data_IF_474243772197
#
_entry.id   IF_474243772197
#
_cell.length_a   1.000
_cell.length_b   1.000
_cell.length_c   1.000
_cell.angle_alpha   90.00
_cell.angle_beta   90.00
_cell.angle_gamma   90.00
#
_symmetry.space_group_name_H-M   'P 1'
#
loop_
_entity.id
_entity.type
_entity.pdbx_description
1 polymer ?
#
# COMPACT_ATOMS: atom_id res chain seq x y z
N UNK A 1 19.58 -3.84 52.67
CA UNK A 1 19.14 -2.97 51.80
C UNK A 1 17.42 -2.61 51.68
N UNK A 2 17.41 -1.57 51.53
CA UNK A 2 16.09 -0.33 51.59
C UNK A 2 14.45 -1.20 51.58
N UNK A 3 13.98 -0.83 52.65
CA UNK A 3 12.49 -1.16 53.36
C UNK A 3 11.54 0.39 52.37
N UNK A 4 10.83 0.25 51.25
CA UNK A 4 10.46 1.00 50.78
C UNK A 4 8.69 1.50 50.13
N UNK A 5 7.57 1.35 50.66
CA UNK A 5 6.71 1.66 50.49
C UNK A 5 5.87 0.32 49.44
N UNK A 6 4.76 -0.34 50.14
CA UNK A 6 3.22 0.30 50.56
C UNK A 6 2.75 1.40 50.12
N UNK A 7 1.80 0.99 49.35
CA UNK A 7 -0.01 1.58 49.13
C UNK A 7 -0.98 0.39 48.63
N UNK A 8 -1.69 0.79 49.37
CA UNK A 8 -2.98 -0.13 49.11
C UNK A 8 -3.66 0.37 47.95
N UNK A 9 -4.09 -0.54 47.33
CA UNK A 9 -5.47 -0.60 46.24
C UNK A 9 -6.88 -0.36 46.97
N UNK A 10 -7.31 0.56 47.17
CA UNK A 10 -8.42 0.88 47.80
C UNK A 10 -9.57 0.60 46.87
N UNK A 11 -10.54 -0.47 47.09
CA UNK A 11 -11.82 -0.18 46.15
C UNK A 11 -12.85 0.86 46.21
N UNK A 12 -12.78 2.26 45.25
CA UNK A 12 -13.98 3.15 45.45
C UNK A 12 -15.40 2.86 45.16
N UNK A 13 -15.59 2.57 46.01
CA UNK A 13 -17.36 2.36 46.29
C UNK A 13 -18.11 3.35 45.14
N UNK A 14 -18.76 3.30 44.16
CA UNK A 14 -19.65 4.31 43.17
C UNK A 14 -20.22 4.67 44.12
N UNK A 15 -20.78 5.83 44.25
CA UNK A 15 -21.97 6.07 45.15
C UNK A 15 -22.91 6.98 44.43
N UNK A 16 -24.08 5.81 44.15
CA UNK A 16 -25.51 6.60 43.13
C UNK A 16 -25.97 7.31 44.00
N UNK A 17 -25.34 8.67 43.42
CA UNK A 17 -26.52 9.72 44.22
C UNK A 17 -26.89 10.54 42.96
N UNK A 18 -28.20 10.11 42.92
CA UNK A 18 -28.85 10.59 41.91
C UNK A 18 -28.90 12.58 41.74
N UNK A 19 -28.33 12.56 40.46
CA UNK A 19 -28.70 14.07 40.27
C UNK A 19 -30.33 14.30 39.58
N UNK A 20 -31.26 14.76 40.96
CA UNK A 20 -32.34 15.52 40.38
C UNK A 20 -31.45 16.79 39.25
N UNK A 21 -31.87 17.12 38.20
CA UNK A 21 -32.14 18.62 37.45
C UNK A 21 -33.00 19.69 37.65
N UNK A 22 -32.09 20.78 38.09
CA UNK A 22 -32.60 22.04 38.92
C UNK A 22 -32.67 22.65 37.46
N UNK A 23 -33.58 23.24 36.72
CA UNK A 23 -33.98 24.00 35.20
C UNK A 23 -33.41 25.57 35.52
N UNK A 24 -31.95 25.42 34.62
CA UNK A 24 -32.40 26.85 33.80
C UNK A 24 -31.65 28.41 34.66
N UNK A 25 -30.69 29.05 35.20
CA UNK A 25 -29.87 30.74 35.13
C UNK A 25 -28.49 30.41 34.37
N UNK A 26 -29.01 31.61 33.45
CA UNK A 26 -27.97 32.52 32.89
C UNK A 26 -26.61 32.90 33.61
N UNK A 27 -26.34 33.31 32.08
CA UNK A 27 -25.22 34.36 31.83
C UNK A 27 -23.44 33.78 32.00
N UNK A 28 -23.11 33.60 30.99
CA UNK A 28 -21.70 34.82 31.74
C UNK A 28 -20.46 34.42 30.58
N UNK A 29 -20.08 35.21 29.44
CA UNK A 29 -18.87 35.29 28.64
C UNK A 29 -17.98 34.21 29.01
N UNK A 30 -16.99 33.77 28.39
CA UNK A 30 -15.51 32.85 28.36
C UNK A 30 -14.76 33.81 27.17
N UNK A 31 -14.37 35.00 27.62
CA UNK A 31 -13.21 35.71 26.86
C UNK A 31 -11.87 34.61 26.12
N UNK A 32 -11.10 35.52 25.58
CA UNK A 32 -10.45 34.46 24.23
C UNK A 32 -9.23 33.85 25.38
N UNK A 33 -8.79 32.87 24.37
CA UNK A 33 -7.09 32.14 24.20
C UNK A 33 -6.86 32.15 22.98
N UNK A 34 -5.86 33.19 22.64
CA UNK A 34 -4.93 33.48 21.36
C UNK A 34 -4.15 32.30 21.59
N UNK A 35 -4.20 31.04 21.62
CA UNK A 35 -2.83 30.37 20.55
C UNK A 35 -2.39 30.09 19.22
N UNK A 36 -1.19 31.19 19.08
CA UNK A 36 0.00 31.28 17.90
C UNK A 36 0.39 29.84 18.34
N UNK A 37 -0.28 29.05 16.84
CA UNK A 37 0.91 27.88 16.49
C UNK A 37 0.39 27.31 15.44
N UNK A 38 1.48 28.04 14.44
CA UNK A 38 1.55 26.59 13.44
C UNK A 38 0.04 26.52 12.26
N UNK A 39 0.44 27.48 11.02
CA UNK A 39 -0.03 27.00 9.72
C UNK A 39 1.66 26.94 8.60
N UNK A 40 1.63 25.96 9.03
CA UNK A 40 2.54 25.47 7.95
C UNK A 40 1.85 25.72 6.72
N UNK A 41 1.66 26.24 5.65
CA UNK A 41 0.73 26.65 4.73
C UNK A 41 0.99 25.69 3.40
N UNK A 42 0.53 24.44 3.42
CA UNK A 42 0.39 23.76 2.54
C UNK A 42 -0.20 24.21 1.20
N UNK A 43 0.46 24.71 0.03
CA UNK A 43 0.32 25.81 -1.20
C UNK A 43 -0.93 24.70 -2.02
N UNK A 44 -2.49 24.56 -2.11
CA UNK A 44 -3.02 24.28 -2.72
C UNK A 44 -2.84 25.31 -3.96
N UNK A 45 -1.89 23.84 -4.97
CA UNK A 45 -2.29 24.44 -6.73
C UNK A 45 -3.15 24.39 -7.21
N UNK A 46 -3.89 24.98 -7.62
CA UNK A 46 -5.53 24.71 -8.54
C UNK A 46 -5.53 23.46 -9.61
N UNK A 47 -6.79 23.74 -9.76
CA UNK A 47 -7.16 22.41 -10.79
C UNK A 47 -7.17 22.46 -12.28
N UNK A 48 -6.58 21.55 -12.72
CA UNK A 48 -6.79 21.25 -14.28
C UNK A 48 -5.76 21.44 -15.25
N UNK A 49 -5.37 20.51 -16.43
CA UNK A 49 -6.20 20.24 -17.32
C UNK A 49 -6.16 18.74 -17.32
N UNK A 50 -7.00 18.07 -18.33
CA UNK A 50 -6.80 16.95 -19.05
C UNK A 50 -6.29 15.68 -18.51
N UNK A 51 -6.83 14.60 -18.46
CA UNK A 51 -6.80 13.39 -17.93
C UNK A 51 -5.92 12.18 -18.88
N UNK A 52 -4.85 12.61 -19.55
CA UNK A 52 -4.11 11.93 -20.59
C UNK A 52 -3.46 11.21 -19.44
N UNK A 53 -3.77 10.01 -18.65
CA UNK A 53 -3.37 9.68 -17.90
C UNK A 53 -2.28 7.90 -18.80
N UNK A 54 -1.37 8.66 -19.67
CA UNK A 54 -0.16 8.24 -19.69
C UNK A 54 0.64 7.77 -18.19
N UNK A 55 0.53 6.67 -18.22
CA UNK A 55 1.10 5.58 -16.87
C UNK A 55 2.77 6.29 -17.13
N UNK A 56 2.88 7.28 -16.29
CA UNK A 56 4.75 7.89 -16.43
C UNK A 56 5.28 6.18 -16.12
N UNK A 57 6.30 5.90 -16.54
CA UNK A 57 7.25 4.70 -16.66
C UNK A 57 7.51 4.75 -15.32
N UNK A 58 7.27 3.73 -14.34
CA UNK A 58 8.13 3.63 -12.75
C UNK A 58 9.38 4.47 -12.79
N UNK A 59 10.08 5.45 -12.20
CA UNK A 59 11.41 6.20 -12.12
C UNK A 59 12.23 4.94 -11.05
N UNK A 60 11.53 4.52 -10.74
CA UNK A 60 12.52 3.31 -8.98
C UNK A 60 12.75 2.61 -10.03
N UNK A 61 14.05 1.52 -9.84
CA UNK A 61 14.34 -0.03 -10.29
C UNK A 61 13.30 -0.95 -8.81
N UNK A 62 12.99 -2.31 -9.69
CA UNK A 62 12.64 -3.02 -8.46
C UNK A 62 13.78 -3.85 -7.33
N UNK A 63 15.46 -3.39 -7.67
CA UNK A 63 16.05 -4.00 -6.88
C UNK A 63 15.84 -2.64 -5.46
N UNK A 64 16.02 -1.38 -5.76
CA UNK A 64 15.68 -0.48 -4.43
C UNK A 64 14.53 -0.38 -4.00
N UNK A 65 13.89 -0.85 -4.58
CA UNK A 65 12.22 -1.37 -4.07
C UNK A 65 12.65 -2.51 -2.93
N UNK A 66 13.05 -3.83 -3.44
CA UNK A 66 12.82 -4.43 -2.39
C UNK A 66 13.71 -3.98 -1.59
N UNK A 67 16.09 -3.40 -1.53
CA UNK A 67 16.14 -2.93 -0.06
C UNK A 67 15.72 -2.40 0.59
N UNK A 68 14.82 -1.12 -0.05
CA UNK A 68 13.99 0.06 1.07
C UNK A 68 13.15 -1.25 1.88
N UNK A 69 12.34 -2.21 1.46
CA UNK A 69 11.48 -2.98 2.12
C UNK A 69 12.26 -3.79 3.15
N UNK A 70 13.32 -4.16 3.05
CA UNK A 70 13.95 -5.17 3.61
C UNK A 70 14.77 -4.08 5.31
N UNK A 71 15.39 -3.17 4.46
CA UNK A 71 15.53 -1.71 5.81
C UNK A 71 14.40 -1.81 6.32
N UNK A 72 13.09 -1.16 6.13
CA UNK A 72 12.11 -0.74 6.83
C UNK A 72 12.17 -2.05 7.97
N UNK A 73 12.09 -3.39 7.16
CA UNK A 73 11.86 -5.04 7.98
C UNK A 73 12.40 -4.92 9.41
N UNK A 74 14.14 -5.05 8.96
CA UNK A 74 15.52 -5.48 9.65
C UNK A 74 15.34 -3.93 10.60
N UNK A 75 15.98 -2.83 10.07
CA UNK A 75 16.21 -1.72 10.48
C UNK A 75 15.41 -1.04 11.26
N UNK A 76 14.11 -1.18 10.91
CA UNK A 76 13.49 -0.37 11.81
C UNK A 76 13.05 1.14 11.44
N UNK A 77 13.62 0.89 9.88
CA UNK A 77 13.56 2.69 9.29
C UNK A 77 12.47 3.18 8.93
N UNK A 78 11.79 4.36 9.01
CA UNK A 78 10.60 4.99 8.79
C UNK A 78 10.47 5.23 7.23
N UNK A 79 9.21 4.89 6.48
CA UNK A 79 8.97 5.09 5.37
C UNK A 79 9.05 6.58 4.70
N UNK A 80 9.51 7.70 5.56
CA UNK A 80 9.85 8.82 4.98
C UNK A 80 11.80 8.84 4.78
N UNK A 81 12.42 8.21 5.81
CA UNK A 81 13.96 7.80 5.33
C UNK A 81 14.13 6.69 4.36
N UNK A 82 13.10 5.83 4.54
CA UNK A 82 13.48 5.34 3.13
C UNK A 82 13.72 5.83 1.68
N UNK A 83 12.41 6.72 1.79
CA UNK A 83 12.19 7.70 0.55
C UNK A 83 13.50 8.32 0.41
N UNK A 84 13.59 8.80 0.90
CA UNK A 84 14.96 10.05 0.52
C UNK A 84 16.26 8.75 0.42
N UNK A 85 16.45 8.14 1.00
CA UNK A 85 17.69 7.14 0.47
C UNK A 85 17.62 6.32 -0.81
N UNK A 86 16.51 5.70 -1.17
CA UNK A 86 16.22 4.84 -2.16
C UNK A 86 15.79 5.52 -3.24
N UNK A 87 15.57 6.80 -2.86
CA UNK A 87 14.75 7.97 -4.08
C UNK A 87 13.45 7.20 -4.57
N UNK A 88 12.48 6.50 -4.34
CA UNK A 88 11.31 5.99 -4.13
C UNK A 88 10.04 6.63 -3.28
N UNK A 89 9.40 7.08 -4.03
CA UNK A 89 7.92 7.74 -3.50
C UNK A 89 7.69 7.29 -2.14
N UNK A 90 7.17 8.25 -1.51
CA UNK A 90 6.73 7.68 0.03
C UNK A 90 5.75 6.68 0.24
N UNK A 91 4.79 7.53 -0.64
CA UNK A 91 3.37 6.72 -0.97
C UNK A 91 3.44 5.02 -1.26
N UNK A 92 4.93 5.10 -2.40
CA UNK A 92 4.89 3.92 -3.01
C UNK A 92 5.53 2.71 -2.19
N UNK A 93 6.16 3.34 -1.11
CA UNK A 93 6.95 2.45 -0.24
C UNK A 93 5.86 1.96 0.40
N UNK A 94 4.74 2.53 1.42
CA UNK A 94 4.51 2.50 1.89
C UNK A 94 3.40 1.29 1.34
N UNK A 95 2.67 1.64 0.35
CA UNK A 95 2.02 0.71 -0.46
C UNK A 95 2.25 -0.18 -0.58
N UNK A 96 3.63 -0.87 -0.87
CA UNK A 96 4.41 -1.95 -1.11
C UNK A 96 4.45 -2.65 0.36
N UNK A 97 4.79 -2.17 1.08
CA UNK A 97 5.14 -2.64 2.73
C UNK A 97 4.17 -3.40 3.17
N UNK A 98 2.63 -2.60 3.13
CA UNK A 98 1.78 -3.35 3.16
C UNK A 98 0.87 -4.30 2.64
N UNK A 99 1.49 -4.60 1.48
CA UNK A 99 1.54 -6.02 0.89
C UNK A 99 2.40 -7.09 1.68
N UNK A 100 1.45 -7.80 2.34
CA UNK A 100 2.18 -8.77 3.15
C UNK A 100 2.77 -10.15 2.16
N UNK A 101 3.63 -10.55 2.31
CA UNK A 101 3.78 -11.85 1.39
C UNK A 101 4.88 -11.37 0.16
N UNK A 102 4.83 -10.48 -0.39
CA UNK A 102 5.27 -10.35 -1.65
C UNK A 102 6.55 -9.44 -1.74
N UNK A 103 7.59 -9.84 -1.44
CA UNK A 103 8.94 -9.38 -2.07
C UNK A 103 8.83 -9.14 -3.85
N UNK A 104 8.80 -7.59 -4.08
CA UNK A 104 8.67 -7.54 -5.22
C UNK A 104 10.17 -7.75 -5.98
N UNK A 105 9.72 -9.10 -6.65
CA UNK A 105 10.66 -9.35 -7.34
C UNK A 105 11.15 -8.68 -8.94
N UNK A 106 11.82 -8.81 -9.32
CA UNK A 106 11.86 -8.46 -11.00
C UNK A 106 11.54 -9.36 -11.86
N UNK A 107 11.39 -10.14 -11.79
CA UNK A 107 10.43 -11.18 -12.28
C UNK A 107 8.77 -11.26 -12.04
N UNK A 108 8.49 -10.24 -10.61
CA UNK A 108 7.23 -10.13 -10.61
C UNK A 108 6.70 -8.56 -11.09
N UNK A 109 7.71 -8.01 -11.10
CA UNK A 109 7.09 -6.23 -12.13
C UNK A 109 7.63 -6.60 -14.06
N UNK A 110 8.39 -7.90 -14.66
CA UNK A 110 8.24 -7.98 -15.80
C UNK A 110 6.58 -8.89 -15.97
N UNK A 111 6.23 -9.43 -15.34
CA UNK A 111 4.65 -9.99 -15.26
C UNK A 111 3.65 -8.16 -15.11
N UNK A 112 3.67 -7.52 -16.06
CA UNK A 112 2.78 -6.56 -16.47
C UNK A 112 1.39 -6.34 -16.65
N UNK A 113 1.35 -7.68 -17.43
CA UNK A 113 -0.19 -8.11 -18.55
C UNK A 113 -1.24 -8.63 -17.15
N UNK A 114 -2.19 -8.70 -17.82
CA UNK A 114 -3.53 -9.42 -16.44
C UNK A 114 -2.66 -10.77 -16.72
N UNK A 115 -3.07 -11.14 -15.73
CA UNK A 115 -2.73 -12.88 -15.55
C UNK A 115 -3.48 -13.83 -16.74
N UNK A 116 -2.79 -14.58 -17.59
CA UNK A 116 -3.54 -15.85 -18.45
C UNK A 116 -4.33 -16.26 -17.61
N UNK A 117 -5.58 -16.86 -18.59
CA UNK A 117 -6.64 -17.54 -17.96
C UNK A 117 -6.43 -18.64 -18.18
N UNK A 118 -5.28 -19.33 -19.10
CA UNK A 118 -4.89 -20.60 -19.53
C UNK A 118 -3.90 -20.98 -18.34
N UNK A 119 -4.12 -21.89 -17.49
CA UNK A 119 -3.00 -22.52 -16.89
C UNK A 119 -1.33 -22.73 -17.42
N UNK A 120 -0.11 -22.65 -16.71
CA UNK A 120 0.99 -22.17 -17.17
C UNK A 120 1.03 -23.59 -18.19
N UNK A 121 0.83 -24.42 -17.59
CA UNK A 121 1.12 -25.77 -18.51
C UNK A 121 0.81 -25.88 -19.96
N UNK A 122 -0.88 -25.63 -20.00
CA UNK A 122 -1.53 -25.34 -21.16
C UNK A 122 -1.02 -24.79 -22.16
N UNK A 123 -0.18 -23.14 -21.55
CA UNK A 123 0.38 -21.96 -22.22
C UNK A 123 1.36 -22.60 -23.19
N UNK A 124 2.08 -23.28 -22.29
CA UNK A 124 3.65 -23.81 -22.84
C UNK A 124 3.20 -24.91 -24.12
N UNK A 125 2.25 -25.61 -23.39
CA UNK A 125 1.70 -26.80 -24.48
C UNK A 125 1.41 -25.98 -26.18
N UNK A 126 0.62 -25.28 -25.94
CA UNK A 126 0.05 -24.55 -26.68
C UNK A 126 1.09 -24.22 -27.64
N UNK A 127 2.42 -23.02 -26.73
CA UNK A 127 3.22 -22.46 -27.79
C UNK A 127 4.08 -23.73 -28.15
N UNK A 128 4.41 -24.28 -28.06
CA UNK A 128 5.42 -25.59 -28.89
C UNK A 128 4.28 -25.80 -29.79
N UNK A 129 3.22 -26.42 -29.33
CA UNK A 129 2.37 -26.44 -31.06
C UNK A 129 2.12 -25.63 -31.73
N UNK A 130 2.38 -23.88 -31.72
CA UNK A 130 2.49 -23.26 -32.61
C UNK A 130 3.82 -23.24 -33.32
N UNK A 131 4.70 -23.84 -32.56
CA UNK A 131 6.12 -23.66 -33.10
C UNK A 131 6.67 -24.36 -33.87
N UNK A 132 5.76 -25.77 -33.78
CA UNK A 132 5.88 -27.15 -34.85
C UNK A 132 4.86 -26.69 -35.76
N UNK A 133 4.68 -25.89 -35.64
CA UNK A 133 3.12 -26.04 -37.14
C UNK A 133 3.75 -24.79 -38.16
N UNK A 134 4.75 -23.98 -36.92
CA UNK A 134 5.33 -22.77 -38.08
C UNK A 134 6.83 -23.61 -38.64
N UNK A 135 7.41 -24.49 -38.00
CA UNK A 135 8.55 -25.47 -38.18
C UNK A 135 8.20 -26.37 -39.35
N UNK A 136 6.89 -26.48 -39.34
CA UNK A 136 6.06 -27.22 -40.30
C UNK A 136 5.83 -26.41 -42.05
N UNK A 137 5.80 -25.23 -41.53
CA UNK A 137 5.32 -24.16 -43.12
C UNK A 137 4.25 -24.22 -43.33
N UNK A 138 3.38 -24.48 -42.23
CA UNK A 138 1.90 -23.80 -42.14
C UNK A 138 1.88 -23.18 -41.89
N UNK A 139 0.68 -22.41 -42.27
CA UNK A 139 0.58 -20.63 -41.68
C UNK A 139 -0.61 -20.78 -40.59
N UNK A 140 0.09 -20.65 -39.36
CA UNK A 140 -1.00 -20.40 -38.08
C UNK A 140 -1.96 -19.73 -38.25
N UNK A 141 -3.20 -19.93 -38.79
CA UNK A 141 -4.72 -19.62 -38.42
C UNK A 141 -5.11 -19.10 -37.24
N UNK A 142 -6.11 -18.43 -37.20
CA UNK A 142 -6.93 -18.34 -35.63
C UNK A 142 -7.68 -19.59 -35.52
N UNK A 143 -8.17 -20.12 -36.13
CA UNK A 143 -9.18 -21.64 -36.40
C UNK A 143 -8.14 -22.64 -35.48
N UNK A 144 -6.94 -22.60 -36.43
CA UNK A 144 -5.93 -24.12 -35.64
C UNK A 144 -5.40 -23.79 -34.43
N UNK A 145 -4.91 -21.98 -34.09
CA UNK A 145 -4.99 -21.94 -33.01
C UNK A 145 -5.98 -22.44 -31.94
N UNK A 146 -7.05 -22.09 -32.26
CA UNK A 146 -8.71 -22.67 -30.84
C UNK A 146 -8.62 -23.93 -31.20
N UNK A 147 -8.16 -24.51 -32.12
CA UNK A 147 -8.27 -26.40 -32.28
C UNK A 147 -7.36 -26.64 -31.17
N UNK A 148 -6.22 -26.54 -31.69
CA UNK A 148 -5.22 -26.86 -30.79
C UNK A 148 -5.51 -26.42 -29.14
N UNK A 149 -5.78 -25.03 -29.17
CA UNK A 149 -6.28 -24.49 -27.87
C UNK A 149 -7.18 -25.56 -26.89
N UNK A 150 -8.17 -25.93 -27.76
CA UNK A 150 -9.36 -26.91 -27.24
C UNK A 150 -8.86 -28.41 -26.80
N UNK A 151 -8.27 -28.63 -27.67
CA UNK A 151 -7.35 -30.34 -27.67
C UNK A 151 -6.94 -30.34 -26.50
N UNK A 152 -6.09 -29.27 -25.95
CA UNK A 152 -5.39 -28.96 -24.65
C UNK A 152 -5.72 -29.12 -23.31
#
# INVERSE_FOLDING_TARGET
LTNKYANQRKPEVRNQQSMIIPPASLSTTRSARATSGEKSQCDKKETSPLRDKKKKNRLWSPTRMADAINAMREQGIGAKKASEIFNIPRTTLRRQYQKKGCIPTEEAYEATGPKSRLPVELEKGLARSCVDMENAFITLTRGDLKKMAFEL
#
